data_IF_576473998314
#
_entry.id   IF_576473998314
#
_cell.length_a   1.000
_cell.length_b   1.000
_cell.length_c   1.000
_cell.angle_alpha   90.00
_cell.angle_beta   90.00
_cell.angle_gamma   90.00
#
_symmetry.space_group_name_H-M   'P 1'
#
loop_
_entity.id
_entity.type
_entity.pdbx_description
1 polymer ?
#
# COMPACT_ATOMS: atom_id res chain seq x y z
N UNK A 1 26.61 -20.21 32.27
CA UNK A 1 24.87 -20.38 31.63
C UNK A 1 24.71 -18.97 31.59
N UNK A 2 24.52 -18.05 31.10
CA UNK A 2 23.75 -17.09 30.70
C UNK A 2 22.22 -17.72 30.32
N UNK A 3 21.11 -17.35 31.24
CA UNK A 3 19.99 -18.10 30.85
C UNK A 3 19.63 -17.07 30.09
N UNK A 4 18.69 -17.81 29.20
CA UNK A 4 17.55 -17.26 27.62
C UNK A 4 17.23 -16.34 28.07
N UNK A 5 17.71 -15.23 27.08
CA UNK A 5 16.96 -13.81 27.35
C UNK A 5 15.40 -14.14 26.95
N UNK A 6 14.72 -13.96 28.61
CA UNK A 6 13.23 -13.82 27.98
C UNK A 6 12.45 -13.14 27.00
N UNK A 7 12.45 -13.81 26.02
CA UNK A 7 11.84 -12.50 24.33
C UNK A 7 10.56 -11.84 25.01
N UNK A 8 11.33 -10.95 25.44
CA UNK A 8 10.09 -10.40 26.06
C UNK A 8 8.70 -9.93 24.68
N UNK A 9 7.30 -10.61 25.66
CA UNK A 9 6.59 -10.11 24.69
C UNK A 9 5.97 -8.77 24.11
N UNK A 10 5.89 -8.26 23.28
CA UNK A 10 5.43 -7.14 22.77
C UNK A 10 4.34 -6.74 23.44
N UNK A 11 3.75 -5.41 24.02
CA UNK A 11 2.71 -5.29 24.54
C UNK A 11 1.48 -4.61 23.37
N UNK A 12 2.08 -4.37 22.13
CA UNK A 12 1.44 -3.93 20.67
C UNK A 12 1.98 -4.53 19.94
N UNK A 13 1.49 -5.67 19.33
CA UNK A 13 2.10 -6.15 17.97
C UNK A 13 1.29 -6.42 16.96
N UNK A 14 1.92 -6.00 15.66
CA UNK A 14 1.51 -5.93 14.60
C UNK A 14 2.33 -7.30 13.71
N UNK A 15 2.02 -8.86 13.66
CA UNK A 15 2.49 -9.37 13.16
C UNK A 15 2.33 -9.89 12.01
N UNK A 16 3.30 -9.72 10.73
CA UNK A 16 3.37 -9.82 9.71
C UNK A 16 3.70 -11.15 8.82
N UNK A 17 2.83 -11.98 7.94
CA UNK A 17 3.27 -13.16 7.65
C UNK A 17 3.94 -12.98 5.88
N UNK A 18 4.80 -12.93 5.66
CA UNK A 18 5.35 -12.58 4.11
C UNK A 18 5.36 -13.90 3.62
N UNK A 19 5.17 -15.08 4.31
CA UNK A 19 4.72 -15.74 3.50
C UNK A 19 3.10 -15.98 2.93
N UNK A 20 2.38 -15.03 3.27
CA UNK A 20 1.19 -15.03 2.94
C UNK A 20 1.34 -13.56 1.69
N UNK A 21 2.11 -12.75 2.08
CA UNK A 21 1.91 -11.53 1.22
C UNK A 21 2.61 -12.44 -0.23
N UNK A 22 3.53 -13.54 -0.30
CA UNK A 22 3.90 -14.45 -1.56
C UNK A 22 3.18 -15.21 -1.47
N UNK A 23 2.24 -15.87 -1.41
CA UNK A 23 1.30 -16.55 -1.81
C UNK A 23 0.11 -15.83 -2.64
N UNK A 24 0.01 -14.74 -1.84
CA UNK A 24 -1.30 -13.95 -3.12
C UNK A 24 -0.89 -12.95 -4.06
N UNK A 25 0.09 -12.76 -4.08
CA UNK A 25 1.50 -12.09 -5.52
C UNK A 25 1.22 -13.24 -6.25
N UNK A 26 2.08 -14.36 -6.16
CA UNK A 26 1.82 -15.32 -6.98
C UNK A 26 0.48 -16.04 -7.31
N UNK A 27 -0.22 -15.63 -6.63
CA UNK A 27 -1.60 -16.31 -7.18
C UNK A 27 -2.10 -15.12 -8.20
N UNK A 28 -1.96 -13.98 -8.32
CA UNK A 28 -2.13 -13.48 -8.81
C UNK A 28 -1.31 -12.87 -10.27
N UNK A 29 -0.75 -13.05 -9.99
CA UNK A 29 1.02 -13.23 -10.96
C UNK A 29 0.57 -13.76 -12.19
N UNK A 30 0.38 -15.22 -11.37
CA UNK A 30 -0.48 -16.57 -12.32
C UNK A 30 -1.57 -16.26 -13.11
N UNK A 31 -2.93 -15.43 -12.34
CA UNK A 31 -3.91 -15.52 -12.91
C UNK A 31 -3.38 -14.33 -14.46
N UNK A 32 -2.77 -13.07 -13.82
CA UNK A 32 -2.75 -12.41 -14.84
C UNK A 32 -1.56 -13.01 -16.37
N UNK A 33 -0.55 -13.77 -15.97
CA UNK A 33 -0.35 -14.15 -17.19
C UNK A 33 1.34 -13.42 -17.23
N UNK A 34 1.86 -14.24 -18.36
CA UNK A 34 3.27 -13.20 -18.78
C UNK A 34 3.52 -11.94 -19.10
N UNK A 35 2.42 -11.73 -20.08
CA UNK A 35 2.13 -10.28 -20.63
C UNK A 35 1.71 -9.33 -20.05
N UNK A 36 1.28 -9.71 -18.29
CA UNK A 36 0.63 -8.22 -17.64
C UNK A 36 1.75 -8.27 -16.46
N UNK A 37 2.45 -7.42 -16.62
CA UNK A 37 3.40 -6.68 -14.86
C UNK A 37 2.16 -6.69 -13.94
N UNK A 38 2.85 -7.05 -12.76
CA UNK A 38 2.25 -6.86 -11.79
C UNK A 38 2.69 -5.87 -10.63
N UNK A 39 2.34 -4.70 -10.58
CA UNK A 39 2.50 -3.46 -9.69
C UNK A 39 2.45 -3.80 -8.21
N UNK A 40 2.89 -4.33 -7.52
CA UNK A 40 2.80 -4.14 -6.08
C UNK A 40 2.45 -2.92 -5.08
N UNK A 41 0.96 -2.21 -4.49
CA UNK A 41 1.13 -1.39 -3.85
C UNK A 41 1.22 -1.84 -2.53
N UNK A 42 1.93 -0.63 -2.12
CA UNK A 42 2.76 -0.65 -1.22
C UNK A 42 2.51 0.93 -0.24
N UNK A 43 1.64 1.87 -0.68
CA UNK A 43 1.38 3.08 -0.05
C UNK A 43 0.96 3.04 1.55
N UNK A 44 0.77 4.31 2.08
CA UNK A 44 0.40 4.09 3.05
C UNK A 44 1.24 3.36 4.17
N UNK A 45 2.38 3.15 3.99
CA UNK A 45 3.28 1.89 5.06
C UNK A 45 3.18 0.53 5.08
N UNK A 46 3.08 0.23 3.76
CA UNK A 46 2.19 -1.26 3.20
C UNK A 46 1.12 -1.51 3.37
N UNK A 47 -0.20 -0.55 3.64
CA UNK A 47 -1.68 -1.01 4.34
C UNK A 47 -1.42 -1.22 5.75
N UNK A 48 -0.22 -0.63 6.36
CA UNK A 48 -0.07 -0.47 8.06
C UNK A 48 1.30 -2.11 7.96
N UNK A 49 1.26 -2.79 7.17
CA UNK A 49 1.98 -3.85 7.25
C UNK A 49 3.52 -4.00 7.27
N UNK A 50 3.63 -2.74 6.88
CA UNK A 50 5.66 -2.18 6.46
C UNK A 50 5.53 -2.44 5.13
N UNK A 51 5.94 -0.91 4.31
CA UNK A 51 5.97 -0.94 2.63
C UNK A 51 7.20 -1.73 2.59
N UNK A 52 8.36 -1.57 3.07
CA UNK A 52 9.65 -1.79 2.51
C UNK A 52 10.13 -3.45 2.42
N UNK A 53 9.49 -4.49 3.60
CA UNK A 53 10.05 -5.84 3.98
C UNK A 53 8.55 -6.70 3.09
N UNK A 54 7.18 -5.62 2.82
CA UNK A 54 5.97 -6.28 1.86
C UNK A 54 6.91 -6.15 0.32
N UNK A 55 7.14 -4.91 0.00
CA UNK A 55 7.97 -4.90 -1.22
C UNK A 55 8.70 -5.50 -1.80
N UNK A 56 9.96 -6.10 -0.75
CA UNK A 56 11.17 -7.62 -1.33
C UNK A 56 9.90 -8.74 -0.94
N UNK A 57 9.04 -9.00 -0.29
CA UNK A 57 8.72 -10.32 -0.50
C UNK A 57 7.44 -10.04 -1.71
N UNK A 58 7.00 -8.94 -2.19
CA UNK A 58 5.98 -8.86 -3.63
C UNK A 58 7.17 -9.26 -4.69
N UNK A 59 8.29 -8.61 -4.54
CA UNK A 59 9.01 -8.90 -5.59
C UNK A 59 10.14 -10.22 -5.77
N UNK A 60 10.11 -10.66 -5.06
CA UNK A 60 10.52 -12.20 -4.67
C UNK A 60 9.56 -13.01 -5.08
N UNK A 61 7.73 -12.80 -5.12
CA UNK A 61 6.96 -13.44 -5.54
C UNK A 61 6.07 -13.30 -6.87
N UNK A 62 7.05 -12.10 -7.19
CA UNK A 62 7.09 -11.74 -9.29
C UNK A 62 6.66 -10.65 -9.34
N UNK A 63 6.20 -9.38 -8.76
CA UNK A 63 6.01 -8.36 -8.58
C UNK A 63 7.45 -7.72 -9.22
N UNK A 64 6.84 -6.99 -10.79
CA UNK A 64 7.99 -6.22 -11.40
C UNK A 64 8.12 -4.66 -11.11
N UNK A 65 7.03 -4.26 -10.54
CA UNK A 65 6.49 -2.49 -10.21
C UNK A 65 6.46 -2.37 -9.02
N UNK A 66 6.66 -1.41 -8.01
CA UNK A 66 6.05 -0.65 -6.88
C UNK A 66 5.53 0.78 -7.42
N UNK A 67 4.31 0.57 -6.81
CA UNK A 67 3.30 1.28 -6.57
C UNK A 67 2.87 2.40 -5.18
N UNK A 68 2.86 3.39 -4.94
CA UNK A 68 3.07 4.52 -3.91
C UNK A 68 2.10 6.00 -4.19
N UNK A 69 1.57 6.52 -3.16
CA UNK A 69 0.73 7.91 -3.23
C UNK A 69 1.99 8.93 -3.44
N UNK A 70 2.50 8.83 -2.56
CA UNK A 70 3.72 9.93 -2.23
C UNK A 70 5.15 10.17 -2.89
N UNK A 71 6.05 10.62 -3.22
CA UNK A 71 7.09 10.71 -3.35
C UNK A 71 8.12 10.30 -2.54
N UNK A 72 7.92 10.56 -1.18
CA UNK A 72 8.53 10.43 0.10
C UNK A 72 8.77 8.86 0.32
N UNK A 73 7.47 8.65 -0.02
CA UNK A 73 7.50 6.86 -0.21
C UNK A 73 8.30 6.44 -0.77
N UNK A 74 8.50 6.50 -2.03
CA UNK A 74 9.17 6.42 -3.15
C UNK A 74 10.27 6.35 -3.05
N UNK A 75 11.16 7.18 -2.31
CA UNK A 75 12.40 8.09 -2.12
C UNK A 75 12.63 6.75 -0.47
N UNK A 76 12.12 6.66 0.36
CA UNK A 76 12.31 5.38 1.44
C UNK A 76 12.42 3.96 0.56
N UNK A 77 11.47 3.66 -0.33
CA UNK A 77 12.00 2.55 -1.18
C UNK A 77 13.06 2.15 -1.87
N UNK A 78 13.84 3.76 -2.46
CA UNK A 78 15.01 3.83 -2.90
C UNK A 78 15.78 3.35 -1.63
N UNK A 79 15.88 4.26 -0.76
CA UNK A 79 16.76 4.26 -0.10
C UNK A 79 16.98 2.95 0.62
N UNK A 80 16.06 1.95 0.96
CA UNK A 80 15.72 0.84 0.95
C UNK A 80 16.87 -0.58 0.40
N UNK A 81 17.35 0.29 -0.89
CA UNK A 81 17.88 -0.72 -1.99
C UNK A 81 16.80 -1.54 -2.68
N UNK A 82 15.55 -0.66 -3.29
CA UNK A 82 15.00 -1.49 -4.17
C UNK A 82 15.10 -1.01 -5.56
N UNK A 83 15.27 -1.84 -6.46
CA UNK A 83 15.37 -1.35 -7.73
C UNK A 83 14.60 -1.32 -9.01
N UNK A 84 13.27 -2.00 -8.75
CA UNK A 84 12.73 -2.54 -9.70
C UNK A 84 12.15 -0.89 -9.41
N UNK A 85 10.94 -0.48 -11.27
CA UNK A 85 10.60 0.54 -10.83
C UNK A 85 9.48 0.61 -10.02
N UNK A 86 9.01 2.22 -9.81
CA UNK A 86 8.90 2.63 -8.83
C UNK A 86 7.39 3.74 -9.32
N UNK A 87 6.16 3.49 -9.10
CA UNK A 87 5.41 5.62 -9.19
C UNK A 87 4.92 5.89 -8.05
N UNK A 88 5.34 7.25 -8.07
CA UNK A 88 4.60 7.45 -7.07
C UNK A 88 3.54 8.96 -7.97
N UNK A 89 2.34 9.12 -7.66
CA UNK A 89 0.92 9.60 -8.21
C UNK A 89 0.31 11.12 -7.31
N UNK A 90 0.70 10.95 -5.97
CA UNK A 90 -0.35 12.15 -5.73
C UNK A 90 0.57 12.99 -4.92
N UNK A 91 0.82 14.11 -5.74
CA UNK A 91 1.62 15.18 -5.18
C UNK A 91 1.25 16.47 -6.41
N UNK A 92 0.99 17.80 -5.43
CA UNK A 92 1.10 18.78 -6.16
C UNK A 92 2.23 19.41 -7.07
N UNK A 93 2.38 20.57 -7.43
CA UNK A 93 3.38 21.17 -8.52
C UNK A 93 4.70 21.41 -7.75
N UNK A 94 4.25 22.05 -6.62
CA UNK A 94 5.32 22.06 -5.64
C UNK A 94 6.40 21.02 -5.33
N UNK A 95 6.12 19.83 -5.42
CA UNK A 95 6.87 18.34 -5.13
C UNK A 95 8.11 18.58 -5.52
N UNK A 96 9.06 17.93 -4.80
CA UNK A 96 10.39 17.48 -5.48
C UNK A 96 10.70 16.65 -6.12
N UNK A 97 10.68 16.63 -7.42
CA UNK A 97 10.40 16.38 -8.94
C UNK A 97 12.02 15.99 -9.41
N UNK A 98 12.79 16.64 -8.78
CA UNK A 98 13.79 16.83 -8.59
C UNK A 98 14.67 15.21 -8.03
N UNK A 99 14.17 14.83 -7.23
CA UNK A 99 14.88 13.70 -6.35
C UNK A 99 13.87 12.63 -7.38
N UNK A 100 12.72 12.60 -7.75
CA UNK A 100 12.36 11.82 -8.14
C UNK A 100 13.22 11.62 -9.59
N UNK A 101 13.75 12.61 -10.38
CA UNK A 101 14.41 12.01 -11.57
C UNK A 101 15.78 11.89 -11.00
N UNK A 102 16.53 12.24 -9.75
CA UNK A 102 18.07 12.00 -9.58
C UNK A 102 17.84 10.32 -9.16
N UNK A 103 16.38 10.09 -8.90
CA UNK A 103 16.21 8.45 -7.97
C UNK A 103 15.61 7.60 -8.95
N UNK A 104 15.05 7.76 -10.04
CA UNK A 104 14.62 7.10 -11.13
C UNK A 104 13.55 6.53 -10.44
N UNK A 105 12.68 7.72 -10.01
CA UNK A 105 11.09 7.33 -9.65
C UNK A 105 10.18 7.66 -11.21
N UNK A 106 9.29 7.15 -11.14
CA UNK A 106 8.11 7.70 -12.01
C UNK A 106 6.93 7.70 -11.45
N UNK A 107 6.95 9.13 -12.56
CA UNK A 107 5.80 10.13 -11.44
C UNK A 107 4.35 10.27 -12.49
N UNK A 108 3.47 10.35 -11.65
CA UNK A 108 2.31 10.17 -12.01
C UNK A 108 1.88 11.67 -12.58
N UNK A 109 1.42 12.15 -13.60
CA UNK A 109 1.14 13.67 -13.50
C UNK A 109 -0.43 13.60 -14.59
N UNK A 110 -0.71 14.69 -14.22
CA UNK A 110 -2.72 15.02 -14.22
C UNK A 110 -2.61 15.75 -15.04
N UNK A 111 -1.46 17.26 -14.67
CA UNK A 111 -1.91 18.81 -15.93
C UNK A 111 -0.61 18.98 -16.55
N UNK A 112 -0.94 19.77 -17.51
CA UNK A 112 0.53 20.78 -18.09
C UNK A 112 1.30 21.13 -17.00
N UNK A 113 0.60 21.82 -16.09
CA UNK A 113 1.20 22.31 -15.20
C UNK A 113 2.39 21.50 -14.59
N UNK A 114 1.75 20.39 -14.22
CA UNK A 114 2.82 19.49 -13.71
C UNK A 114 3.71 18.84 -14.27
N UNK A 115 3.82 18.29 -15.41
CA UNK A 115 4.37 18.09 -16.94
C UNK A 115 5.62 19.56 -17.13
N UNK A 116 5.00 20.73 -16.81
CA UNK A 116 6.30 21.82 -16.63
C UNK A 116 6.91 21.70 -15.52
N UNK A 117 6.12 21.77 -14.31
CA UNK A 117 7.50 21.46 -13.05
C UNK A 117 7.99 20.88 -13.12
N UNK A 118 7.84 19.65 -13.46
CA UNK A 118 8.68 18.41 -13.82
C UNK A 118 9.86 18.75 -15.16
N UNK A 119 9.70 19.21 -16.01
CA UNK A 119 10.65 19.66 -16.26
C UNK A 119 11.83 21.07 -16.13
N UNK A 120 11.08 21.83 -15.17
CA UNK A 120 12.02 22.69 -14.60
C UNK A 120 12.69 21.84 -13.68
N UNK A 121 12.63 20.97 -12.91
CA UNK A 121 13.29 19.85 -12.39
C UNK A 121 14.31 19.38 -12.76
N UNK A 122 14.05 19.17 -14.18
CA UNK A 122 15.21 18.19 -14.85
C UNK A 122 16.15 19.33 -15.29
N UNK A 123 15.90 20.16 -15.46
CA UNK A 123 16.58 21.89 -15.79
C UNK A 123 17.24 22.06 -14.99
N UNK A 124 17.02 22.21 -13.31
CA UNK A 124 17.95 22.20 -12.10
C UNK A 124 18.97 20.94 -12.02
N UNK A 125 18.59 19.93 -12.25
CA UNK A 125 19.61 18.42 -12.37
C UNK A 125 20.74 18.83 -13.09
N UNK A 126 19.91 19.24 -14.01
CA UNK A 126 20.43 19.42 -15.12
C UNK A 126 22.16 20.64 -14.88
N UNK A 127 21.51 21.64 -14.53
CA UNK A 127 22.45 22.17 -14.00
C UNK A 127 23.50 22.39 -12.90
N UNK A 128 22.77 21.27 -11.98
CA UNK A 128 23.50 21.23 -11.15
C UNK A 128 25.13 19.83 -10.94
N UNK A 129 24.75 19.29 -12.14
CA UNK A 129 25.67 18.38 -12.45
C UNK A 129 26.42 19.35 -13.14
N UNK A 130 25.97 20.29 -14.12
CA UNK A 130 27.18 21.15 -14.92
C UNK A 130 28.01 22.05 -14.37
N UNK A 131 27.23 22.38 -13.27
CA UNK A 131 28.00 23.11 -11.91
C UNK A 131 29.74 22.37 -11.18
N UNK A 132 29.45 20.65 -11.68
CA UNK A 132 30.19 19.82 -10.45
C UNK A 132 31.37 19.83 -11.78
N UNK A 133 31.28 20.17 -12.95
CA UNK A 133 32.23 19.75 -14.05
C UNK A 133 32.92 21.21 -14.22
N UNK A 134 33.83 20.96 -13.92
CA UNK A 134 35.12 22.29 -14.73
C UNK A 134 36.39 23.25 -14.37
N UNK A 135 37.59 22.56 -13.79
CA UNK A 135 38.49 22.04 -14.86
C UNK A 135 39.94 21.84 -13.73
N UNK A 136 39.87 20.35 -14.34
CA UNK A 136 41.30 20.25 -14.83
C UNK A 136 42.52 20.38 -14.25
N UNK A 137 43.25 18.97 -13.75
CA UNK A 137 45.17 18.72 -13.26
C UNK A 137 45.27 17.35 -13.73
N UNK A 138 46.30 17.26 -14.78
CA UNK A 138 46.92 15.88 -14.51
C UNK A 138 47.00 14.56 -15.51
N UNK A 139 47.66 15.10 -16.75
CA UNK A 139 48.46 13.85 -17.41
C UNK A 139 49.05 12.52 -16.83
N UNK A 140 48.96 11.32 -17.41
CA UNK A 140 49.00 10.26 -16.66
C UNK A 140 48.33 8.67 -17.56
N UNK A 141 49.51 8.49 -18.66
CA UNK A 141 49.57 7.49 -18.95
C UNK A 141 49.04 5.89 -17.58
N UNK A 142 49.16 4.86 -18.95
CA UNK A 142 48.51 3.50 -17.96
C UNK A 142 47.85 2.34 -18.26
N UNK A 143 48.12 1.91 -19.34
CA UNK A 143 47.84 0.76 -19.88
C UNK A 143 46.73 -0.40 -19.15
N UNK A 144 45.74 -1.23 -19.75
CA UNK A 144 45.30 -2.25 -19.51
C UNK A 144 44.99 -3.44 -18.95
N UNK A 145 43.85 -3.91 -19.52
CA UNK A 145 43.39 -5.29 -18.99
C UNK A 145 41.75 -5.32 -18.47
N UNK A 146 41.33 -6.26 -19.81
CA UNK A 146 40.04 -6.67 -20.12
C UNK A 146 40.06 -8.54 -18.27
N UNK A 147 38.66 -8.81 -18.82
CA UNK A 147 37.05 -8.45 -18.90
C UNK A 147 36.17 -9.56 -17.86
N UNK A 148 35.08 -8.98 -17.62
CA UNK A 148 34.39 -10.15 -16.90
C UNK A 148 32.97 -9.97 -17.40
N UNK A 149 32.10 -10.83 -18.18
CA UNK A 149 31.17 -10.70 -18.35
C UNK A 149 29.92 -10.94 -17.90
N UNK A 150 28.94 -9.67 -17.37
CA UNK A 150 27.77 -9.61 -16.80
C UNK A 150 26.58 -9.05 -17.66
N UNK A 151 25.37 -9.40 -18.10
CA UNK A 151 24.57 -9.03 -18.96
C UNK A 151 24.16 -7.50 -18.78
N UNK A 152 24.25 -6.39 -19.67
CA UNK A 152 23.55 -5.40 -19.45
C UNK A 152 22.08 -4.94 -19.41
N UNK A 153 22.66 -3.72 -18.33
CA UNK A 153 21.22 -2.56 -18.53
C UNK A 153 22.83 -1.51 -18.26
N UNK A 154 22.63 -1.16 -19.09
CA UNK A 154 23.45 0.29 -19.62
C UNK A 154 23.20 1.46 -18.79
N UNK A 155 24.25 1.74 -17.98
CA UNK A 155 24.82 3.90 -18.07
C UNK A 155 24.58 3.99 -17.17
N UNK A 156 24.74 4.76 -15.84
CA UNK A 156 24.64 6.33 -14.90
C UNK A 156 25.29 7.29 -15.87
N UNK A 157 25.61 7.00 -16.95
CA UNK A 157 25.93 8.31 -17.72
C UNK A 157 25.32 8.61 -19.03
N UNK A 158 23.64 8.85 -18.96
CA UNK A 158 22.92 10.00 -19.63
C UNK A 158 22.88 10.80 -19.31
N UNK A 159 22.12 12.11 -19.50
CA UNK A 159 22.06 13.33 -19.42
C UNK A 159 20.38 13.02 -18.75
N UNK A 160 20.17 13.47 -17.56
CA UNK A 160 19.38 13.58 -16.44
C UNK A 160 18.12 13.70 -17.47
N UNK A 161 16.87 12.34 -17.18
CA UNK A 161 15.10 12.72 -18.01
C UNK A 161 14.36 11.99 -17.07
N UNK A 162 13.49 12.65 -16.93
CA UNK A 162 12.16 12.31 -15.94
C UNK A 162 11.45 11.37 -16.45
N UNK A 163 11.08 10.29 -15.99
CA UNK A 163 10.05 9.16 -16.28
C UNK A 163 8.95 10.28 -15.63
N UNK A 164 7.82 9.79 -16.41
CA UNK A 164 6.13 10.25 -16.17
C UNK A 164 5.67 9.36 -16.88
N UNK A 165 4.26 9.24 -15.88
CA UNK A 165 3.34 8.23 -16.75
C UNK A 165 1.63 9.47 -16.37
N UNK A 166 1.36 9.46 -17.63
CA UNK A 166 -0.02 10.18 -17.78
C UNK A 166 -1.13 9.83 -17.09
N UNK A 167 -1.80 10.05 -16.14
CA UNK A 167 -2.85 9.85 -15.23
C UNK A 167 -3.96 10.34 -16.18
N UNK A 168 -5.24 9.50 -16.51
CA UNK A 168 -6.40 10.41 -16.81
C UNK A 168 -7.57 10.06 -16.29
N UNK A 169 -8.49 11.13 -16.11
CA UNK A 169 -9.67 10.83 -15.50
C UNK A 169 -10.78 10.27 -16.65
N UNK A 170 -10.96 8.90 -16.44
CA UNK A 170 -12.20 8.30 -17.43
C UNK A 170 -13.45 8.20 -16.87
N UNK A 171 -14.17 8.91 -15.70
CA UNK A 171 -15.20 8.56 -14.36
C UNK A 171 -14.80 8.38 -13.16
N UNK A 172 -13.80 8.61 -12.75
CA UNK A 172 -13.79 8.27 -11.01
C UNK A 172 -14.03 9.70 -10.13
N UNK A 173 -13.86 11.21 -11.32
CA UNK A 173 -14.01 11.84 -10.47
C UNK A 173 -13.22 12.78 -9.46
N UNK A 174 -11.63 11.86 -9.66
CA UNK A 174 -10.85 11.93 -8.56
C UNK A 174 -9.54 13.02 -9.01
N UNK A 175 -8.76 12.09 -9.55
CA UNK A 175 -7.32 12.98 -9.95
C UNK A 175 -7.19 12.06 -11.66
N UNK A 176 -6.35 12.90 -12.48
CA UNK A 176 -6.02 12.45 -13.72
C UNK A 176 -6.42 13.97 -14.55
N UNK A 177 -5.81 13.83 -15.44
CA UNK A 177 -6.61 15.33 -16.21
C UNK A 177 -8.15 14.81 -17.41
N UNK A 178 -8.82 15.60 -17.55
CA UNK A 178 -9.89 15.95 -17.82
C UNK A 178 -9.91 15.45 -18.99
N UNK A 179 -11.01 15.03 -20.18
CA UNK A 179 -11.52 14.67 -20.84
C UNK A 179 -10.84 15.67 -21.82
N UNK A 180 -11.70 17.03 -21.36
CA UNK A 180 -10.99 18.65 -22.30
C UNK A 180 -9.96 19.26 -22.66
N UNK A 181 -8.82 18.57 -21.31
CA UNK A 181 -7.38 18.74 -21.38
C UNK A 181 -6.24 18.03 -21.88
N UNK A 182 -6.98 16.61 -22.32
CA UNK A 182 -6.25 15.49 -22.52
C UNK A 182 -5.35 15.96 -24.12
N UNK A 183 -5.95 16.71 -25.24
CA UNK A 183 -5.46 17.21 -26.28
C UNK A 183 -4.49 18.15 -25.91
N UNK A 184 -4.35 19.13 -25.12
CA UNK A 184 -3.64 19.82 -24.07
C UNK A 184 -1.92 18.98 -23.90
N UNK A 185 -2.58 18.14 -22.71
CA UNK A 185 -1.74 17.13 -21.73
C UNK A 185 -0.44 16.36 -22.68
N UNK A 186 -0.83 15.28 -23.55
CA UNK A 186 -0.51 14.81 -24.71
C UNK A 186 0.49 15.80 -25.32
N UNK A 187 -0.37 16.60 -26.09
CA UNK A 187 0.78 17.82 -26.49
C UNK A 187 2.11 18.32 -26.15
N UNK A 188 1.64 18.82 -24.92
CA UNK A 188 3.10 19.36 -24.41
C UNK A 188 3.52 18.03 -23.57
N UNK A 189 3.24 16.99 -23.88
CA UNK A 189 4.42 15.68 -23.14
C UNK A 189 5.17 14.92 -24.13
N UNK A 190 4.45 15.61 -25.36
CA UNK A 190 5.24 14.98 -26.39
C UNK A 190 6.52 15.92 -27.01
N UNK A 191 5.90 17.41 -27.00
CA UNK A 191 6.83 18.03 -27.09
C UNK A 191 8.16 17.72 -25.91
N UNK A 192 7.92 17.74 -24.93
CA UNK A 192 9.02 17.43 -23.92
C UNK A 192 9.91 16.36 -23.65
N UNK A 193 9.34 15.49 -24.44
CA UNK A 193 9.85 14.24 -25.02
C UNK A 193 10.48 14.35 -25.98
N UNK A 194 10.24 14.87 -27.01
CA UNK A 194 10.96 15.24 -28.13
C UNK A 194 12.28 16.02 -28.01
N UNK A 195 12.14 17.21 -27.09
CA UNK A 195 13.06 17.47 -26.21
C UNK A 195 14.13 16.66 -25.13
N UNK A 196 13.84 15.83 -25.43
CA UNK A 196 14.99 14.68 -24.43
C UNK A 196 14.63 15.03 -22.77
N UNK A 197 13.45 16.10 -22.48
CA UNK A 197 13.52 16.34 -20.94
C UNK A 197 12.90 14.95 -20.46
N UNK A 198 12.18 14.39 -20.93
CA UNK A 198 11.02 13.46 -19.92
C UNK A 198 11.14 12.48 -21.02
N UNK A 199 10.28 10.81 -21.19
CA UNK A 199 9.88 9.93 -21.07
C UNK A 199 8.62 9.98 -20.34
N UNK A 200 7.70 9.68 -21.54
CA UNK A 200 6.31 8.93 -20.92
C UNK A 200 6.25 7.27 -20.74
N UNK A 201 6.08 7.08 -20.24
CA UNK A 201 6.99 5.60 -19.42
C UNK A 201 5.30 4.81 -19.90
N UNK A 202 4.16 5.55 -19.03
CA UNK A 202 3.19 4.78 -18.97
C UNK A 202 1.87 5.85 -19.14
N UNK A 203 0.41 5.27 -19.74
CA UNK A 203 -0.90 5.62 -19.41
C UNK A 203 -2.11 5.31 -18.46
N UNK A 204 -2.30 5.53 -17.31
CA UNK A 204 -3.10 5.24 -16.89
C UNK A 204 -4.58 5.86 -15.83
N UNK A 205 -5.93 5.11 -15.64
CA UNK A 205 -6.84 5.64 -14.93
C UNK A 205 -7.04 4.78 -13.89
N UNK A 206 -7.74 5.02 -12.96
CA UNK A 206 -8.66 4.22 -11.79
C UNK A 206 -10.23 4.20 -11.85
N UNK A 207 -10.29 2.48 -12.10
CA UNK A 207 -11.79 2.49 -12.07
C UNK A 207 -12.81 2.43 -11.10
N UNK A 208 -13.69 2.88 -11.10
CA UNK A 208 -14.64 2.91 -10.28
C UNK A 208 -15.13 1.54 -9.67
N UNK A 209 -14.67 0.69 -9.94
CA UNK A 209 -15.27 -0.28 -9.17
C UNK A 209 -17.10 -0.56 -8.84
N UNK A 210 -18.19 0.11 -9.55
CA UNK A 210 -19.15 0.41 -9.02
C UNK A 210 -20.64 -0.91 -9.82
N UNK A 211 -19.77 -0.89 -10.70
CA UNK A 211 -20.82 -1.98 -11.58
C UNK A 211 -19.71 -2.20 -12.94
N UNK A 212 -20.02 -3.44 -13.52
CA UNK A 212 -19.48 -3.81 -14.83
C UNK A 212 -19.39 -2.95 -15.67
N UNK A 213 -20.51 -2.21 -16.22
CA UNK A 213 -21.40 -1.62 -17.57
C UNK A 213 -20.59 0.07 -17.10
N UNK A 214 -20.25 0.49 -15.70
CA UNK A 214 -19.79 1.53 -15.97
C UNK A 214 -17.80 1.48 -16.44
N UNK A 215 -17.22 0.83 -15.75
CA UNK A 215 -16.04 -0.14 -15.38
C UNK A 215 -15.72 -0.20 -16.97
N UNK A 216 -16.76 -1.13 -17.66
CA UNK A 216 -16.13 -0.84 -19.26
C UNK A 216 -16.28 0.36 -19.90
N UNK A 217 -17.03 0.90 -19.57
CA UNK A 217 -17.25 2.43 -20.37
C UNK A 217 -15.91 3.23 -19.68
N UNK A 218 -15.24 2.64 -18.71
CA UNK A 218 -13.90 3.60 -17.83
C UNK A 218 -13.21 2.91 -19.19
N UNK A 219 -12.60 1.81 -19.06
CA UNK A 219 -11.96 0.93 -20.10
C UNK A 219 -11.88 1.55 -21.65
N UNK A 220 -13.26 1.72 -22.01
CA UNK A 220 -13.37 2.20 -23.88
C UNK A 220 -12.37 3.64 -23.62
N UNK A 221 -12.41 4.42 -22.61
CA UNK A 221 -12.18 5.83 -22.60
C UNK A 221 -11.06 5.68 -22.26
N UNK A 222 -10.61 4.96 -21.44
CA UNK A 222 -8.60 4.72 -21.55
C UNK A 222 -8.44 4.12 -23.03
N UNK A 223 -8.53 3.54 -23.86
CA UNK A 223 -8.11 2.53 -24.80
C UNK A 223 -8.36 3.65 -25.93
N UNK A 224 -9.06 4.15 -26.00
CA UNK A 224 -9.61 5.64 -27.15
C UNK A 224 -8.34 6.56 -26.45
N UNK A 225 -7.96 7.28 -25.25
CA UNK A 225 -6.91 7.73 -25.02
C UNK A 225 -5.43 7.34 -25.12
N UNK A 226 -5.46 6.27 -25.10
CA UNK A 226 -4.20 5.37 -25.96
C UNK A 226 -3.57 5.53 -27.23
N UNK A 227 -4.94 5.51 -27.96
CA UNK A 227 -4.73 5.65 -29.67
C UNK A 227 -4.30 7.17 -29.40
N UNK A 228 -5.21 8.26 -29.02
CA UNK A 228 -4.79 9.56 -28.91
C UNK A 228 -3.28 9.89 -28.52
N UNK A 229 -3.06 9.33 -27.88
CA UNK A 229 -1.86 9.67 -27.09
C UNK A 229 -0.17 9.44 -28.36
N UNK A 230 -1.01 7.94 -28.93
CA UNK A 230 -0.28 7.05 -30.02
C UNK A 230 -0.26 8.02 -31.11
N UNK A 231 -1.63 8.98 -31.27
CA UNK A 231 -1.53 9.52 -32.70
C UNK A 231 -0.22 11.24 -32.38
N UNK A 232 -0.66 11.21 -31.15
CA UNK A 232 0.13 12.84 -30.65
C UNK A 232 2.09 12.36 -30.42
N UNK A 233 2.68 10.91 -30.76
CA UNK A 233 3.55 10.05 -30.79
C UNK A 233 4.21 10.19 -29.40
N UNK A 234 3.26 10.13 -28.15
CA UNK A 234 3.79 9.25 -27.49
C UNK A 234 3.30 7.60 -27.42
N UNK A 235 4.74 6.89 -27.17
CA UNK A 235 4.69 5.21 -27.39
C UNK A 235 4.82 4.74 -25.80
N UNK A 236 4.07 4.99 -24.69
CA UNK A 236 4.19 4.58 -23.23
C UNK A 236 3.98 3.15 -23.75
N UNK A 237 5.26 2.43 -22.63
CA UNK A 237 5.70 1.00 -22.41
C UNK A 237 4.39 0.39 -21.04
N UNK A 238 4.07 1.49 -20.39
CA UNK A 238 2.72 0.58 -19.60
C UNK A 238 1.47 0.72 -19.61
N UNK A 239 0.54 0.66 -19.96
CA UNK A 239 -1.03 0.87 -20.04
C UNK A 239 -1.82 0.03 -18.69
N UNK A 240 -1.80 0.76 -17.44
CA UNK A 240 -2.63 0.22 -16.49
C UNK A 240 -4.28 0.85 -16.10
N UNK A 241 -5.06 0.03 -15.47
CA UNK A 241 -6.56 0.39 -15.61
C UNK A 241 -6.89 -0.85 -13.81
N UNK A 242 -6.59 -1.84 -14.19
CA UNK A 242 -7.20 -3.00 -13.04
C UNK A 242 -6.40 -2.42 -11.67
N UNK A 243 -7.29 -2.11 -10.73
CA UNK A 243 -7.25 -2.55 -9.14
C UNK A 243 -7.04 -3.91 -8.94
N UNK A 244 -7.21 -4.30 -7.74
CA UNK A 244 -7.53 -5.63 -7.40
C UNK A 244 -8.56 -6.20 -7.67
N UNK A 245 -9.73 -5.38 -7.41
CA UNK A 245 -11.04 -5.86 -7.91
C UNK A 245 -11.29 -6.41 -9.22
N UNK A 246 -11.04 -5.58 -10.14
CA UNK A 246 -10.99 -5.13 -11.66
C UNK A 246 -10.11 -6.45 -12.20
N UNK A 247 -8.97 -7.06 -11.58
CA UNK A 247 -7.74 -7.68 -11.72
C UNK A 247 -8.62 -9.02 -11.90
N UNK A 248 -9.46 -9.19 -10.81
CA UNK A 248 -10.06 -10.56 -10.87
C UNK A 248 -11.51 -10.86 -11.46
N UNK A 249 -12.28 -9.39 -11.73
CA UNK A 249 -13.22 -9.76 -12.37
C UNK A 249 -13.25 -9.34 -13.83
N UNK A 250 -12.43 -8.37 -14.14
CA UNK A 250 -12.47 -8.20 -15.38
C UNK A 250 -11.30 -8.20 -15.95
N UNK A 251 -11.03 -9.29 -16.94
CA UNK A 251 -9.71 -9.64 -17.78
C UNK A 251 -9.25 -8.38 -19.17
N UNK A 252 -10.24 -8.37 -19.53
CA UNK A 252 -10.31 -7.31 -20.31
C UNK A 252 -9.89 -5.94 -19.94
N UNK A 253 -9.50 -5.52 -18.27
CA UNK A 253 -8.86 -4.64 -18.19
C UNK A 253 -7.58 -4.47 -17.31
N UNK A 254 -6.75 -5.39 -17.47
CA UNK A 254 -5.44 -6.00 -17.06
C UNK A 254 -4.72 -5.50 -17.87
N UNK A 255 -5.01 -5.29 -18.94
CA UNK A 255 -3.72 -4.29 -19.98
C UNK A 255 -2.28 -5.25 -20.06
N UNK A 256 -1.54 -4.09 -20.01
CA UNK A 256 -0.10 -4.89 -19.76
C UNK A 256 0.55 -4.41 -18.38
N UNK A 257 -0.34 -4.10 -17.49
CA UNK A 257 0.68 -4.15 -15.96
C UNK A 257 -1.00 -3.79 -15.40
N UNK A 258 -1.04 -4.96 -14.38
CA UNK A 258 -2.47 -4.75 -13.04
C UNK A 258 -1.83 -4.10 -11.49
N UNK A 259 -2.43 -3.32 -10.83
CA UNK A 259 -2.04 -2.89 -9.69
C UNK A 259 -2.79 -3.55 -8.12
N UNK A 260 -1.83 -4.45 -7.91
CA UNK A 260 -2.24 -5.43 -6.45
C UNK A 260 -2.14 -4.44 -5.10
N UNK A 261 -3.55 -4.17 -4.73
CA UNK A 261 -3.27 -3.78 -3.33
C UNK A 261 -3.50 -4.53 -2.58
N UNK A 262 -4.71 -4.36 -2.08
CA UNK A 262 -5.72 -4.78 -1.12
C UNK A 262 -5.34 -6.43 -0.92
N UNK A 263 -5.58 -6.96 -2.31
CA UNK A 263 -5.24 -8.24 -2.38
C UNK A 263 -4.38 -9.33 -1.66
N UNK A 264 -2.79 -8.46 -1.91
CA UNK A 264 -1.73 -8.71 -1.75
C UNK A 264 -1.51 -8.75 -0.54
N UNK A 265 -2.21 -7.95 0.77
CA UNK A 265 -2.16 -8.62 2.07
C UNK A 265 -3.27 -9.34 2.15
N UNK A 266 -3.84 -10.42 1.35
CA UNK A 266 -5.05 -11.19 2.06
C UNK A 266 -6.82 -10.62 2.39
N UNK A 267 -6.81 -9.22 2.31
CA UNK A 267 -8.20 -8.76 2.29
C UNK A 267 -9.16 -8.65 0.93
N UNK A 268 -10.25 -9.40 0.87
CA UNK A 268 -11.08 -9.61 -0.03
C UNK A 268 -11.75 -7.76 -0.47
N UNK A 269 -11.04 -7.27 -1.68
CA UNK A 269 -12.21 -6.18 -1.82
C UNK A 269 -13.46 -5.90 -2.36
N UNK A 270 -14.19 -6.83 -1.94
CA UNK A 270 -15.97 -7.34 -2.26
C UNK A 270 -16.87 -7.78 -1.00
N UNK A 271 -17.72 -6.83 -0.86
CA UNK A 271 -18.89 -6.70 -0.02
C UNK A 271 -19.40 -8.49 -0.04
N UNK A 272 -19.48 -8.95 1.13
CA UNK A 272 -20.18 -10.37 1.00
C UNK A 272 -19.41 -11.36 0.60
N UNK A 273 -18.19 -11.40 0.18
CA UNK A 273 -17.28 -12.50 -0.74
C UNK A 273 -15.44 -12.56 0.72
N UNK A 274 -15.36 -13.38 1.37
CA UNK A 274 -14.38 -13.45 2.06
C UNK A 274 -12.89 -13.84 1.37
N UNK A 275 -11.67 -13.11 1.97
CA UNK A 275 -10.54 -14.00 1.42
C UNK A 275 -10.66 -15.43 1.24
N UNK A 276 -10.99 -16.39 1.84
CA UNK A 276 -10.92 -17.23 1.89
C UNK A 276 -11.81 -17.64 0.35
N UNK A 277 -12.91 -17.31 0.27
CA UNK A 277 -13.73 -17.63 -1.15
C UNK A 277 -12.94 -16.84 -2.47
N UNK A 278 -11.27 -16.22 -2.42
CA UNK A 278 -10.85 -15.92 -3.43
C UNK A 278 -9.49 -16.75 -2.99
N UNK A 279 -9.12 -17.52 -2.27
CA UNK A 279 -7.70 -18.22 -1.66
C UNK A 279 -6.79 -17.38 -0.96
N UNK A 280 -7.20 -16.05 -0.95
CA UNK A 280 -6.15 -15.35 -0.31
C UNK A 280 -6.21 -15.69 1.54
N UNK A 281 -5.17 -15.37 1.80
CA UNK A 281 -4.61 -15.58 3.14
C UNK A 281 -4.07 -14.19 3.70
N UNK A 282 -4.51 -13.80 4.62
CA UNK A 282 -4.50 -12.34 5.25
C UNK A 282 -3.11 -12.34 5.96
N UNK A 283 -2.37 -11.50 5.56
CA UNK A 283 -1.14 -11.37 6.22
C UNK A 283 -0.75 -10.38 7.30
N UNK A 284 -1.45 -10.24 8.04
CA UNK A 284 -1.62 -9.08 9.42
C UNK A 284 -2.39 -9.93 10.62
N UNK A 285 -1.79 -9.79 11.84
CA UNK A 285 -2.53 -10.00 12.95
C UNK A 285 -2.33 -9.06 13.76
N UNK A 286 -3.23 -8.78 14.29
CA UNK A 286 -3.21 -7.51 15.43
C UNK A 286 -3.07 -7.98 17.01
N UNK A 287 -2.52 -7.39 17.68
CA UNK A 287 -2.76 -8.18 19.19
C UNK A 287 -2.49 -7.33 20.13
N UNK A 288 -2.85 -7.55 21.01
CA UNK A 288 -3.02 -6.45 22.59
C UNK A 288 -2.48 -7.59 23.70
N UNK A 289 -2.81 -6.99 24.81
CA UNK A 289 -2.86 -7.87 25.93
C UNK A 289 -3.66 -7.09 26.77
N UNK A 290 -3.83 -8.34 27.48
CA UNK A 290 -4.68 -8.10 29.08
C UNK A 290 -3.97 -7.58 29.95
N UNK A 291 -4.52 -5.89 31.06
CA UNK A 291 -3.78 -4.99 31.93
C UNK A 291 -3.92 -5.63 33.03
N UNK A 292 -5.46 -5.54 32.99
CA UNK A 292 -5.96 -6.02 34.75
C UNK A 292 -7.63 -6.63 34.62
N UNK A 293 -7.77 -7.68 35.11
CA UNK A 293 -8.82 -7.97 35.17
C UNK A 293 -9.47 -7.95 36.78
N UNK A 294 -10.97 -7.58 36.36
CA UNK A 294 -11.97 -7.51 37.77
C UNK A 294 -13.09 -8.30 37.67
N UNK A 295 -13.44 -8.88 38.68
CA UNK A 295 -14.90 -9.36 39.21
C UNK A 295 -15.97 -8.67 39.47
N UNK A 296 -17.20 -8.09 39.15
CA UNK A 296 -17.74 -6.96 38.80
C UNK A 296 -18.89 -7.77 39.40
N UNK A 297 -19.88 -6.97 40.64
CA UNK A 297 -21.53 -7.34 40.47
C UNK A 297 -22.47 -7.01 38.87
N UNK A 298 -23.37 -7.94 38.95
CA UNK A 298 -24.43 -7.12 38.49
C UNK A 298 -24.62 -5.72 38.15
N UNK A 299 -25.10 -5.09 37.33
CA UNK A 299 -25.40 -3.65 36.55
C UNK A 299 -24.09 -3.01 36.96
N UNK A 300 -23.16 -3.60 36.80
CA UNK A 300 -21.88 -2.49 36.69
C UNK A 300 -21.50 -1.65 35.61
N UNK A 301 -21.51 -0.71 35.81
CA UNK A 301 -21.53 -0.22 34.28
C UNK A 301 -20.11 0.59 33.97
N UNK A 302 -19.75 0.47 32.34
CA UNK A 302 -18.49 0.03 31.88
C UNK A 302 -17.86 1.38 30.81
N UNK A 303 -16.71 2.00 30.95
CA UNK A 303 -16.43 2.70 30.22
C UNK A 303 -17.20 4.74 30.05
N UNK A 304 -16.85 5.00 29.51
CA UNK A 304 -17.22 6.34 29.14
C UNK A 304 -19.04 6.45 29.02
N UNK A 305 -19.64 7.49 29.76
CA UNK A 305 -21.03 7.36 29.17
C UNK A 305 -21.58 6.35 29.44
N UNK A 306 -20.86 5.07 29.94
CA UNK A 306 -21.90 4.14 30.82
C UNK A 306 -22.83 3.20 29.85
N UNK A 307 -22.27 3.41 28.36
CA UNK A 307 -23.36 2.67 27.55
C UNK A 307 -23.26 0.66 27.56
N UNK A 308 -22.36 0.57 28.31
CA UNK A 308 -22.65 -0.44 28.69
C UNK A 308 -22.40 -1.61 30.45
N UNK A 309 -23.36 -2.21 30.74
CA UNK A 309 -23.85 -2.84 32.01
C UNK A 309 -23.73 -4.22 32.25
N UNK A 310 -22.94 -4.30 33.22
CA UNK A 310 -22.97 -6.01 33.20
C UNK A 310 -24.18 -6.81 33.57
N UNK A 311 -25.11 -8.02 32.73
CA UNK A 311 -26.43 -8.20 33.09
C UNK A 311 -26.46 -9.31 34.07
N UNK A 312 -25.31 -9.74 34.69
CA UNK A 312 -24.68 -10.49 36.23
C UNK A 312 -23.26 -10.03 36.55
N UNK A 313 -23.21 -11.00 37.57
CA UNK A 313 -21.79 -10.83 37.59
C UNK A 313 -20.95 -11.45 36.68
N UNK A 314 -19.72 -10.64 36.85
CA UNK A 314 -18.85 -10.83 35.60
C UNK A 314 -17.57 -10.70 35.48
N UNK A 315 -16.56 -11.11 34.67
CA UNK A 315 -15.50 -10.37 34.58
C UNK A 315 -15.18 -9.69 33.50
N UNK A 316 -14.43 -8.65 33.91
CA UNK A 316 -13.87 -7.30 32.97
C UNK A 316 -12.44 -6.99 32.94
N UNK A 317 -12.10 -7.73 31.83
CA UNK A 317 -10.83 -7.63 31.24
C UNK A 317 -10.37 -6.00 30.79
N UNK A 318 -9.50 -5.45 30.73
CA UNK A 318 -9.02 -4.20 29.86
C UNK A 318 -7.64 -4.49 29.45
N UNK A 319 -8.23 -3.87 28.08
CA UNK A 319 -6.90 -4.70 27.09
C UNK A 319 -6.36 -3.17 26.30
N UNK A 320 -4.94 -3.23 26.87
CA UNK A 320 -4.24 -1.96 26.21
C UNK A 320 -3.54 -0.99 25.28
N UNK A 321 -5.22 -1.38 24.52
CA UNK A 321 -5.60 -0.80 22.89
C UNK A 321 -6.18 0.01 23.07
N UNK A 322 -6.43 1.33 22.15
CA UNK A 322 -7.59 2.36 22.09
C UNK A 322 -7.12 3.27 20.61
N UNK A 323 -8.19 3.81 20.51
CA UNK A 323 -8.33 4.85 19.49
C UNK A 323 -7.26 5.67 19.04
N UNK A 324 -6.03 5.88 19.86
CA UNK A 324 -4.92 6.56 19.31
C UNK A 324 -3.57 5.45 18.61
N UNK A 325 -4.34 4.01 19.03
CA UNK A 325 -3.32 3.22 18.27
C UNK A 325 -3.58 2.83 16.93
N UNK A 326 -4.64 2.87 16.89
CA UNK A 326 -5.74 3.04 14.91
C UNK A 326 -7.00 2.03 15.95
N UNK A 327 -7.44 1.96 16.70
CA UNK A 327 -8.40 0.55 16.95
C UNK A 327 -10.22 2.14 16.85
N UNK A 328 -10.80 1.33 15.85
CA UNK A 328 -11.78 2.53 15.49
C UNK A 328 -13.15 2.74 16.66
N UNK A 329 -13.03 3.94 17.12
CA UNK A 329 -14.09 4.16 18.20
C UNK A 329 -15.56 4.15 18.21
N UNK A 330 -16.06 3.65 16.65
CA UNK A 330 -17.02 2.99 16.28
C UNK A 330 -17.43 1.56 16.55
N UNK A 331 -16.60 0.91 16.50
CA UNK A 331 -16.69 -0.76 16.82
C UNK A 331 -17.10 -0.55 18.26
N UNK A 332 -17.09 0.12 19.05
CA UNK A 332 -17.68 0.51 20.77
C UNK A 332 -18.89 -0.55 20.41
N UNK A 333 -18.79 -1.45 21.91
CA UNK A 333 -20.37 -2.33 22.24
C UNK A 333 -19.99 -3.72 21.15
N UNK A 334 -19.40 -3.60 20.29
CA UNK A 334 -19.49 -4.42 18.86
C UNK A 334 -18.59 -5.65 18.82
N UNK A 335 -17.07 -4.91 18.26
CA UNK A 335 -16.03 -5.22 17.82
C UNK A 335 -15.51 -6.71 18.48
N UNK A 336 -15.42 -7.62 17.99
CA UNK A 336 -15.44 -8.80 18.36
C UNK A 336 -13.71 -9.07 18.68
N UNK A 337 -13.26 -9.65 19.54
CA UNK A 337 -11.49 -9.87 20.70
C UNK A 337 -11.97 -11.42 20.71
N UNK A 338 -10.50 -12.06 20.30
CA UNK A 338 -10.49 -13.52 20.87
C UNK A 338 -9.23 -13.06 22.27
N UNK A 339 -9.47 -13.97 22.91
CA UNK A 339 -8.91 -14.53 24.43
C UNK A 339 -8.66 -15.55 24.99
N UNK A 340 -8.19 -16.23 24.46
CA UNK A 340 -7.73 -17.55 25.28
C UNK A 340 -8.54 -19.03 24.17
N UNK A 341 -8.79 -18.86 23.50
CA UNK A 341 -9.45 -19.89 22.85
C UNK A 341 -11.11 -19.13 22.34
N UNK A 342 -11.58 -18.34 22.74
CA UNK A 342 -13.22 -17.75 22.99
C UNK A 342 -12.77 -16.45 22.21
N UNK A 343 -14.42 -15.97 21.77
CA UNK A 343 -14.68 -14.60 21.06
C UNK A 343 -15.28 -14.23 22.18
N UNK A 344 -14.85 -12.84 22.63
CA UNK A 344 -15.62 -12.03 23.44
C UNK A 344 -16.09 -10.47 22.46
N UNK A 345 -16.61 -9.60 23.04
CA UNK A 345 -16.85 -8.25 22.34
C UNK A 345 -16.40 -7.28 23.08
N UNK A 346 -16.22 -6.14 22.83
CA UNK A 346 -15.56 -4.78 23.67
C UNK A 346 -17.16 -4.48 23.83
N UNK A 347 -16.86 -4.00 25.67
CA UNK A 347 -17.74 -3.84 26.50
C UNK A 347 -17.75 -2.31 26.59
N UNK A 348 -18.38 -1.34 26.53
CA UNK A 348 -18.76 -0.10 26.64
C UNK A 348 -17.78 0.41 25.61
N UNK A 349 -17.18 1.71 25.42
CA UNK A 349 -16.72 3.17 24.71
C UNK A 349 -15.63 2.65 24.77
N UNK A 350 -14.58 2.65 23.49
CA UNK A 350 -13.25 2.65 23.00
C UNK A 350 -12.70 3.94 23.68
N UNK A 351 -11.65 3.79 24.64
CA UNK A 351 -10.79 4.77 24.99
C UNK A 351 -9.49 5.69 24.17
N UNK A 352 -8.87 6.19 24.32
CA UNK A 352 -7.83 6.61 23.37
C UNK A 352 -6.50 5.40 23.63
N UNK A 353 -6.29 4.82 24.88
CA UNK A 353 -5.52 3.50 24.58
C UNK A 353 -5.74 2.41 25.14
N UNK A 354 -6.96 2.12 25.21
CA UNK A 354 -7.59 1.31 26.28
C UNK A 354 -9.29 0.76 25.72
N UNK A 355 -9.56 -0.30 25.52
CA UNK A 355 -11.00 -0.41 26.06
C UNK A 355 -10.85 -2.05 26.83
N UNK A 356 -12.38 -2.23 27.31
CA UNK A 356 -12.90 -3.21 27.85
C UNK A 356 -13.98 -4.60 27.30
N UNK A 357 -13.48 -5.90 27.83
CA UNK A 357 -14.19 -6.92 27.47
C UNK A 357 -15.01 -7.22 28.17
N UNK A 358 -15.88 -7.57 28.52
CA UNK A 358 -16.57 -8.53 29.43
C UNK A 358 -16.57 -10.30 28.89
N UNK A 359 -15.96 -11.02 29.67
CA UNK A 359 -15.52 -11.83 29.81
C UNK A 359 -16.49 -13.17 30.53
N UNK A 360 -17.31 -12.70 31.65
CA UNK A 360 -18.18 -13.32 32.07
C UNK A 360 -17.21 -14.19 32.95
N UNK A 361 -17.27 -15.54 33.13
CA UNK A 361 -16.79 -16.69 33.97
C UNK A 361 -15.33 -17.20 33.36
N UNK A 362 -14.91 -16.92 31.84
CA UNK A 362 -14.20 -17.38 31.04
C UNK A 362 -12.96 -16.84 31.98
N UNK A 363 -11.49 -18.03 32.02
CA UNK A 363 -10.44 -17.82 33.06
C UNK A 363 -9.60 -16.40 32.58
N UNK A 364 -9.79 -15.62 32.27
CA UNK A 364 -8.51 -14.71 32.01
C UNK A 364 -7.67 -14.12 32.72
N UNK A 365 -6.70 -14.15 32.43
CA UNK A 365 -5.69 -13.16 33.20
C UNK A 365 -4.84 -12.20 32.62
N UNK A 366 -4.26 -11.16 33.75
CA UNK A 366 -3.62 -10.44 33.44
C UNK A 366 -2.25 -11.12 32.50
N UNK A 367 -2.07 -10.07 31.22
CA UNK A 367 -0.90 -10.69 30.70
C UNK A 367 -1.48 -11.62 29.36
N UNK A 368 -2.22 -12.12 29.75
CA UNK A 368 -3.15 -12.99 28.15
C UNK A 368 -3.27 -12.20 26.78
N UNK A 369 -3.02 -12.71 25.74
CA UNK A 369 -2.84 -12.44 24.46
C UNK A 369 -4.15 -12.08 24.21
N UNK A 370 -4.64 -10.83 23.31
CA UNK A 370 -5.70 -10.15 23.39
C UNK A 370 -5.67 -9.95 21.39
N UNK A 371 -6.09 -10.90 20.71
CA UNK A 371 -6.05 -10.84 19.27
C UNK A 371 -7.61 -10.09 18.56
N UNK A 372 -7.13 -9.17 18.13
CA UNK A 372 -7.90 -8.04 17.71
C UNK A 372 -8.76 -8.74 16.84
N UNK A 373 -7.79 -8.77 14.90
CA UNK A 373 -8.11 -9.58 13.84
C UNK A 373 -6.79 -10.31 13.60
N UNK A 374 -6.93 -11.08 13.02
CA UNK A 374 -5.62 -12.23 11.93
C UNK A 374 -6.79 -13.11 11.03
N UNK A 375 -5.98 -14.15 10.94
CA UNK A 375 -6.76 -15.09 9.49
C UNK A 375 -7.96 -16.06 10.66
N UNK A 376 -9.27 -16.17 9.72
CA UNK A 376 -10.44 -16.83 10.32
C UNK A 376 -10.12 -18.30 10.54
N UNK A 377 -9.07 -19.01 9.51
CA UNK A 377 -8.38 -19.98 9.38
C UNK A 377 -7.99 -20.53 10.93
N UNK A 378 -7.27 -19.62 11.49
CA UNK A 378 -7.16 -20.21 13.04
C UNK A 378 -7.63 -19.66 14.33
N UNK A 379 -9.34 -19.08 13.52
CA UNK A 379 -10.26 -18.56 14.10
C UNK A 379 -10.19 -17.59 15.11
N UNK A 380 -9.24 -16.48 14.66
CA UNK A 380 -9.45 -15.37 14.81
C UNK A 380 -10.26 -14.82 14.35
N UNK A 381 -10.84 -13.33 15.15
CA UNK A 381 -11.42 -12.30 14.05
C UNK A 381 -10.71 -11.84 12.48
N UNK A 382 -11.69 -11.71 11.84
CA UNK A 382 -11.58 -10.92 10.64
C UNK A 382 -10.90 -9.35 10.62
N UNK A 383 -10.52 -8.96 9.73
CA UNK A 383 -10.45 -7.28 9.44
C UNK A 383 -11.52 -7.12 8.80
N UNK A 384 -12.45 -7.65 7.99
CA UNK A 384 -13.77 -7.25 7.90
C UNK A 384 -14.73 -7.05 9.21
N UNK A 385 -14.81 -8.11 9.99
CA UNK A 385 -15.24 -8.42 10.85
C UNK A 385 -14.83 -6.72 12.13
N UNK A 386 -14.30 -6.33 11.90
CA UNK A 386 -13.60 -5.27 12.59
C UNK A 386 -14.39 -3.52 11.57
N UNK A 387 -14.53 -4.08 10.48
CA UNK A 387 -14.62 -3.56 9.43
C UNK A 387 -16.30 -3.06 9.73
N UNK A 388 -17.40 -4.12 9.58
CA UNK A 388 -18.58 -4.42 9.80
C UNK A 388 -18.82 -3.51 11.09
N UNK A 389 -18.17 -4.04 12.43
CA UNK A 389 -18.54 -3.48 13.62
C UNK A 389 -18.26 -1.68 13.58
N UNK A 390 -16.94 -1.23 12.89
CA UNK A 390 -16.95 0.45 12.86
C UNK A 390 -17.51 0.71 11.65
N UNK A 391 -18.50 0.10 10.70
CA UNK A 391 -19.20 0.83 9.43
C UNK A 391 -18.32 1.41 8.58
N UNK A 392 -16.97 0.33 8.03
CA UNK A 392 -16.34 0.90 7.38
C UNK A 392 -15.89 0.06 6.52
N UNK A 393 -14.69 -0.07 5.88
CA UNK A 393 -13.51 -1.31 5.59
C UNK A 393 -12.75 -1.74 5.67
N UNK A 394 -12.18 -2.61 5.22
CA UNK A 394 -11.00 -3.84 5.90
C UNK A 394 -9.55 -2.51 5.44
N UNK A 395 -9.48 -2.36 4.21
CA UNK A 395 -8.33 -0.88 4.12
C UNK A 395 -8.15 -0.12 4.67
N UNK A 396 -9.62 0.50 5.72
CA UNK A 396 -9.12 1.42 6.80
C UNK A 396 -8.88 0.77 8.09
N UNK A 397 -9.40 -0.43 8.50
CA UNK A 397 -9.05 -1.26 9.38
C UNK A 397 -7.34 -0.96 9.55
N UNK A 398 -7.23 -2.06 8.59
CA UNK A 398 -5.17 -1.94 8.64
C UNK A 398 -4.39 -1.29 8.59
N UNK A 399 -5.21 -0.23 7.78
CA UNK A 399 -4.35 1.44 7.40
C UNK A 399 -4.16 2.14 8.59
N UNK A 400 -5.02 1.91 9.47
CA UNK A 400 -4.74 2.79 10.50
C UNK A 400 -3.94 2.32 11.97
N UNK A 401 -3.35 0.89 11.49
CA UNK A 401 -2.71 0.19 12.53
C UNK A 401 -1.22 1.08 12.31
N UNK A 402 -1.23 1.90 14.18
CA UNK A 402 0.23 3.12 13.88
C UNK A 402 1.53 2.61 13.96
N UNK A 403 2.23 3.54 14.37
CA UNK A 403 3.47 3.28 14.64
C UNK A 403 4.10 2.55 16.09
N UNK A 404 2.48 2.95 17.25
CA UNK A 404 2.90 2.60 18.10
C UNK A 404 2.67 0.91 18.42
N UNK A 405 2.54 0.22 17.25
CA UNK A 405 3.11 -1.23 17.07
C UNK A 405 4.58 -1.61 16.68
N UNK A 406 4.73 -2.53 17.62
CA UNK A 406 6.02 -3.07 16.75
C UNK A 406 5.45 -3.96 15.85
N UNK A 407 6.19 -3.89 14.99
CA UNK A 407 5.86 -4.50 13.42
C UNK A 407 6.81 -6.25 13.72
N UNK A 408 6.24 -7.21 13.64
CA UNK A 408 7.43 -8.92 13.46
C UNK A 408 6.76 -9.08 12.46
N UNK A 409 7.73 -9.60 11.42
CA UNK A 409 7.77 -10.18 10.00
C UNK A 409 8.10 -11.73 9.98
N UNK A 410 6.96 -12.61 10.00
CA UNK A 410 7.10 -13.96 9.99
C UNK A 410 7.17 -14.50 8.55
N UNK A 411 8.02 -15.58 8.35
CA UNK A 411 7.87 -16.11 7.15
C UNK A 411 7.14 -17.11 6.18
#
# INVERSE_FOLDING_TARGET
MTEPEEVRQPFRLAAVDLGAIRHNVRAVDALVGPDTAVMAVVKANGYGHGAVEVARAAIEAGATWLGVADLDEAVALRDAGLDVPVLAWLHGQDARFDEAVIRRIDVGVSSVAQLDAVARAVETVRGAGAAVDVPAAGDGDGDGGAAGDGGADGGADGEPVARVQLKLDTGLGRNGAARSEWIALFSRAAELQQAGVLTVTGLFSHLSNTNEEEDRAQLRQLTAAVAEARAAGIEPTVIHLASTAATLRLPEARLSMVRLGIGMYGLSPFDGVTSAELGLRPALRVEGRVISVKRVPADSAVSYGYTYRTAGESTLALVGLGYADGIPRLGSNRAPVWIRGERHRVSGRIAMDQFVADVHDAPVEVGDRVVLFGDPAEGYPSADDWAESAETINYEIVTRIGPRFERRYES
#
